data_IF_193085130698
#
_entry.id   IF_193085130698
#
_cell.length_a   1.000
_cell.length_b   1.000
_cell.length_c   1.000
_cell.angle_alpha   90.00
_cell.angle_beta   90.00
_cell.angle_gamma   90.00
#
_symmetry.space_group_name_H-M   'P 1'
#
loop_
_entity.id
_entity.type
_entity.pdbx_description
1 polymer ?
#
# COMPACT_ATOMS: atom_id res chain seq x y z
N UNK A 1 27.38 -57.45 -12.64
CA UNK A 1 25.84 -57.75 -14.15
C UNK A 1 25.86 -56.27 -13.47
N UNK A 2 25.57 -56.25 -15.39
CA UNK A 2 25.15 -54.58 -15.82
C UNK A 2 23.41 -54.32 -15.81
N UNK A 3 23.13 -53.57 -15.17
CA UNK A 3 21.53 -52.67 -14.62
C UNK A 3 21.06 -52.56 -16.19
N UNK A 4 20.26 -53.26 -15.99
CA UNK A 4 18.97 -52.91 -17.23
C UNK A 4 18.73 -51.54 -17.84
N UNK A 5 18.84 -50.61 -18.80
CA UNK A 5 18.43 -49.47 -19.11
C UNK A 5 17.68 -48.88 -18.75
N UNK A 6 16.05 -49.63 -18.52
CA UNK A 6 14.68 -49.02 -17.90
C UNK A 6 15.15 -48.68 -16.58
N UNK A 7 16.01 -49.39 -15.29
CA UNK A 7 15.89 -49.43 -14.34
C UNK A 7 16.85 -47.88 -14.11
N UNK A 8 17.95 -47.61 -14.83
CA UNK A 8 18.77 -46.62 -15.00
C UNK A 8 18.28 -45.11 -15.35
N UNK A 9 17.33 -45.25 -16.46
CA UNK A 9 16.63 -43.99 -16.65
C UNK A 9 15.43 -43.83 -15.12
N UNK A 10 15.06 -44.55 -14.95
CA UNK A 10 14.09 -44.59 -14.13
C UNK A 10 14.27 -43.97 -12.59
N UNK A 11 15.69 -44.19 -12.04
CA UNK A 11 16.26 -44.37 -11.10
C UNK A 11 16.82 -42.56 -11.57
N UNK A 12 17.46 -42.22 -12.62
CA UNK A 12 17.39 -41.06 -12.78
C UNK A 12 16.29 -39.68 -12.75
N UNK A 13 15.51 -40.15 -13.43
CA UNK A 13 14.17 -39.54 -13.98
C UNK A 13 13.44 -39.50 -11.66
N UNK A 14 13.44 -40.40 -10.74
CA UNK A 14 12.91 -40.05 -9.52
C UNK A 14 14.20 -39.19 -8.96
N UNK A 15 15.70 -39.19 -8.84
CA UNK A 15 16.41 -38.62 -8.60
C UNK A 15 15.88 -36.85 -8.97
N UNK A 16 15.93 -36.67 -10.41
CA UNK A 16 16.00 -35.04 -10.75
C UNK A 16 14.05 -34.79 -10.26
N UNK A 17 13.35 -35.61 -10.18
CA UNK A 17 12.13 -35.09 -9.28
C UNK A 17 11.99 -35.16 -8.17
N UNK A 18 12.84 -36.06 -7.16
CA UNK A 18 12.90 -35.84 -5.50
C UNK A 18 13.72 -34.33 -4.80
N UNK A 19 15.11 -34.30 -5.94
CA UNK A 19 15.67 -32.78 -5.92
C UNK A 19 14.49 -31.43 -6.55
N UNK A 20 13.94 -31.55 -7.51
CA UNK A 20 13.22 -30.44 -8.14
C UNK A 20 12.05 -30.47 -6.70
N UNK A 21 11.60 -31.41 -6.11
CA UNK A 21 10.26 -31.50 -4.92
C UNK A 21 10.81 -30.77 -3.75
N UNK A 22 12.38 -31.54 -3.40
CA UNK A 22 13.03 -31.13 -2.53
C UNK A 22 13.06 -29.69 -2.50
N UNK A 23 13.51 -28.87 -3.59
CA UNK A 23 14.35 -27.94 -3.48
C UNK A 23 12.84 -26.62 -3.35
N UNK A 24 11.80 -27.13 -4.48
CA UNK A 24 10.31 -26.29 -4.03
C UNK A 24 10.25 -26.33 -2.67
N UNK A 25 9.91 -27.39 -1.95
CA UNK A 25 9.53 -27.71 -0.52
C UNK A 25 10.33 -26.94 0.50
N UNK A 26 11.80 -26.52 -0.02
CA UNK A 26 12.51 -25.79 0.85
C UNK A 26 12.37 -24.06 0.60
N UNK A 27 11.83 -23.76 -0.23
CA UNK A 27 11.14 -22.74 0.11
C UNK A 27 10.01 -22.15 0.99
N UNK A 28 10.21 -21.48 1.53
CA UNK A 28 9.10 -20.87 2.85
C UNK A 28 7.47 -21.35 1.44
N UNK A 29 6.70 -21.92 1.77
CA UNK A 29 5.36 -21.64 1.06
C UNK A 29 4.98 -20.07 1.50
N UNK A 30 4.54 -18.88 0.81
CA UNK A 30 4.15 -17.90 0.82
C UNK A 30 2.55 -18.24 0.71
N UNK A 31 1.93 -18.76 1.79
CA UNK A 31 -0.07 -18.76 1.87
C UNK A 31 -0.38 -17.47 1.29
N UNK A 32 -0.92 -17.23 0.29
CA UNK A 32 -1.68 -16.03 -0.39
C UNK A 32 -2.92 -15.94 0.65
N UNK A 33 -2.93 -16.20 1.67
CA UNK A 33 -4.05 -15.55 2.91
C UNK A 33 -4.50 -13.84 2.01
N UNK A 34 -5.75 -13.92 2.26
CA UNK A 34 -6.20 -12.44 1.82
C UNK A 34 -5.55 -11.20 2.61
N UNK A 35 -5.65 -10.34 2.55
CA UNK A 35 -4.99 -9.28 3.70
C UNK A 35 -6.01 -9.22 4.57
N UNK A 36 -6.40 -9.17 6.13
CA UNK A 36 -6.98 -9.50 7.06
C UNK A 36 -7.55 -7.74 6.33
N UNK A 37 -9.15 -8.42 5.70
CA UNK A 37 -10.12 -7.30 5.44
C UNK A 37 -9.97 -6.61 6.71
N UNK A 38 -9.70 -5.10 6.67
CA UNK A 38 -10.04 -4.17 7.86
C UNK A 38 -11.70 -4.00 7.82
N UNK A 39 -12.64 -4.84 8.11
CA UNK A 39 -13.71 -4.87 8.42
C UNK A 39 -14.12 -3.35 9.48
N UNK A 40 -14.41 -2.18 8.35
CA UNK A 40 -14.73 -0.94 8.37
C UNK A 40 -16.28 -1.16 8.60
N UNK A 41 -17.14 -2.29 8.11
CA UNK A 41 -18.38 -2.38 7.98
C UNK A 41 -18.81 -2.62 9.39
N UNK A 42 -19.79 -2.20 9.60
CA UNK A 42 -20.55 -2.69 10.84
C UNK A 42 -20.64 -1.50 12.29
N UNK A 43 -20.11 -0.74 11.43
CA UNK A 43 -20.37 0.64 12.71
C UNK A 43 -19.70 1.11 14.17
N UNK A 44 -18.97 -0.45 14.59
CA UNK A 44 -18.33 -0.37 15.59
C UNK A 44 -16.38 -0.01 15.14
N UNK A 45 -16.39 0.70 14.52
CA UNK A 45 -14.61 0.88 14.15
C UNK A 45 -14.71 2.07 15.47
N UNK A 46 -13.37 1.69 15.90
CA UNK A 46 -12.47 2.05 16.66
C UNK A 46 -11.54 3.38 16.13
N UNK A 47 -11.15 4.36 16.69
CA UNK A 47 -9.98 5.52 15.82
C UNK A 47 -9.04 5.02 15.68
N UNK A 48 -8.59 4.15 16.40
CA UNK A 48 -7.09 3.21 15.93
C UNK A 48 -7.58 2.34 14.86
N UNK A 49 -8.43 1.31 14.46
CA UNK A 49 -8.66 1.04 13.62
C UNK A 49 -8.67 2.19 12.12
N UNK A 50 -9.00 2.95 12.19
CA UNK A 50 -9.18 4.05 11.27
C UNK A 50 -7.57 4.78 10.92
N UNK A 51 -6.88 4.89 12.03
CA UNK A 51 -5.88 5.23 11.61
C UNK A 51 -5.25 4.57 10.91
N UNK A 52 -4.45 2.97 11.51
CA UNK A 52 -4.44 1.68 10.92
C UNK A 52 -4.54 1.91 9.27
N UNK A 53 -5.80 1.84 9.08
CA UNK A 53 -6.54 1.85 7.47
C UNK A 53 -5.68 3.02 6.54
N UNK A 54 -5.97 4.14 7.51
CA UNK A 54 -5.15 5.23 6.62
C UNK A 54 -3.81 5.53 6.31
N UNK A 55 -3.21 4.81 7.33
CA UNK A 55 -1.68 4.74 7.09
C UNK A 55 -1.34 3.11 6.26
N UNK A 56 -2.19 2.25 5.87
CA UNK A 56 -2.36 1.45 4.76
C UNK A 56 -2.08 1.90 3.78
N UNK A 57 -3.64 2.93 3.39
CA UNK A 57 -4.09 3.40 2.43
C UNK A 57 -2.90 4.28 1.66
N UNK A 58 -2.42 5.37 2.62
CA UNK A 58 -1.48 6.02 2.02
C UNK A 58 -0.11 5.50 1.71
N UNK A 59 0.24 4.48 2.41
CA UNK A 59 1.74 3.81 2.10
C UNK A 59 1.37 3.19 0.71
N UNK A 60 -0.01 2.65 0.74
CA UNK A 60 0.56 1.31 -0.51
C UNK A 60 -0.71 1.88 -1.46
N UNK A 61 -2.18 1.89 -1.51
CA UNK A 61 -3.10 1.78 -2.60
C UNK A 61 -3.06 3.64 -3.52
N UNK A 62 -2.92 4.32 -2.32
CA UNK A 62 -3.39 5.59 -2.15
C UNK A 62 -1.62 6.14 -2.52
N UNK A 63 -0.19 5.51 -2.80
CA UNK A 63 1.08 5.90 -2.86
C UNK A 63 0.96 7.38 -2.56
N UNK A 64 0.73 7.85 -1.45
CA UNK A 64 0.76 9.24 -0.81
C UNK A 64 1.75 9.75 -0.21
N UNK A 65 2.73 8.41 -0.07
CA UNK A 65 4.31 8.87 0.32
C UNK A 65 5.57 9.83 -0.45
N UNK A 66 5.03 8.64 -2.14
CA UNK A 66 5.79 9.23 -3.03
C UNK A 66 6.17 10.59 -3.30
N UNK A 67 4.75 11.38 -3.21
CA UNK A 67 5.26 12.61 -3.21
C UNK A 67 4.93 13.70 -1.93
N UNK A 68 4.25 13.08 -0.87
CA UNK A 68 4.24 13.78 0.23
C UNK A 68 5.03 12.96 1.56
N UNK A 69 5.68 14.02 2.54
CA UNK A 69 6.29 13.53 3.41
C UNK A 69 6.16 13.57 4.57
N UNK A 70 6.37 13.41 5.65
CA UNK A 70 5.78 13.62 7.09
C UNK A 70 7.04 13.82 7.94
N UNK A 71 7.20 15.08 8.08
CA UNK A 71 7.83 15.82 9.10
C UNK A 71 9.30 16.58 8.17
N UNK A 72 8.98 16.40 6.78
CA UNK A 72 10.14 17.14 5.78
C UNK A 72 9.53 17.69 5.23
N UNK A 73 10.07 19.15 4.86
CA UNK A 73 9.61 20.03 3.78
C UNK A 73 9.79 19.62 2.45
N UNK A 74 8.66 19.05 1.57
CA UNK A 74 8.72 18.20 0.54
C UNK A 74 8.91 19.84 -0.99
N UNK A 75 9.57 19.30 -1.87
CA UNK A 75 10.12 19.93 -2.79
C UNK A 75 8.71 19.64 -4.05
N UNK A 76 8.29 18.61 -4.09
CA UNK A 76 7.31 17.82 -4.80
C UNK A 76 5.54 18.33 -4.34
N UNK A 77 5.85 18.59 -3.21
CA UNK A 77 4.10 18.49 -2.36
C UNK A 77 4.58 19.09 -1.33
N UNK A 78 3.36 19.68 -0.67
CA UNK A 78 3.71 19.99 0.99
C UNK A 78 4.40 18.60 2.33
N UNK A 79 4.84 19.18 3.08
CA UNK A 79 4.87 18.26 4.70
C UNK A 79 3.54 17.73 5.26
N UNK A 80 2.90 16.97 4.92
CA UNK A 80 1.91 16.56 6.10
C UNK A 80 2.11 16.36 7.46
N UNK A 81 2.96 16.29 8.22
CA UNK A 81 3.03 17.06 9.64
C UNK A 81 2.64 18.40 10.03
N UNK A 82 1.70 17.56 11.15
CA UNK A 82 0.44 18.54 11.60
C UNK A 82 -0.45 19.05 10.99
N UNK A 83 -0.74 18.20 10.15
CA UNK A 83 -1.77 18.23 9.10
C UNK A 83 -3.27 18.69 9.75
N UNK A 84 -3.54 17.69 10.41
CA UNK A 84 -4.94 17.56 11.43
C UNK A 84 -5.22 19.09 11.93
N UNK A 85 -4.39 19.69 11.74
CA UNK A 85 -4.44 21.19 12.86
C UNK A 85 -4.30 22.05 11.78
N UNK A 86 -3.52 21.98 11.12
CA UNK A 86 -3.60 23.28 10.04
C UNK A 86 -4.30 23.17 9.18
N UNK A 87 -5.04 21.93 8.66
CA UNK A 87 -5.77 21.91 7.87
C UNK A 87 -6.94 23.22 7.54
N UNK A 88 -7.29 23.33 9.06
CA UNK A 88 -8.56 24.40 9.59
C UNK A 88 -8.50 25.79 9.17
N UNK A 89 -6.99 25.90 8.91
CA UNK A 89 -6.75 27.32 8.43
C UNK A 89 -6.03 27.22 7.17
N UNK A 90 -6.44 26.37 6.54
CA UNK A 90 -5.55 26.43 5.41
C UNK A 90 -6.06 27.35 4.11
N UNK A 91 -7.56 26.50 4.00
CA UNK A 91 -8.18 27.30 2.81
C UNK A 91 -9.95 28.02 4.21
N UNK A 92 -9.98 29.34 3.64
CA UNK A 92 -10.71 30.04 4.70
C UNK A 92 -12.69 29.66 4.85
N UNK A 93 -13.30 29.41 5.71
CA UNK A 93 -14.78 28.57 5.51
C UNK A 93 -14.47 27.25 5.44
N UNK A 94 -13.83 26.32 5.93
CA UNK A 94 -13.63 25.09 5.60
C UNK A 94 -13.10 24.88 6.76
N UNK A 95 -13.80 23.52 7.83
CA UNK A 95 -13.11 22.76 8.60
C UNK A 95 -11.94 21.44 8.10
N UNK A 96 -11.14 21.34 9.18
CA UNK A 96 -10.01 20.51 8.91
C UNK A 96 -10.47 19.51 7.56
N UNK A 97 -11.56 18.52 8.56
CA UNK A 97 -12.01 17.47 7.41
C UNK A 97 -12.52 17.59 6.20
N UNK A 98 -13.27 19.04 6.08
CA UNK A 98 -14.07 19.50 4.82
C UNK A 98 -12.51 19.42 4.06
N UNK A 99 -11.65 20.29 3.88
CA UNK A 99 -10.19 20.72 3.41
C UNK A 99 -9.66 19.32 3.19
N UNK A 100 -9.53 18.88 3.68
CA UNK A 100 -9.12 17.27 3.52
C UNK A 100 -9.30 16.73 2.45
N UNK A 101 -11.01 16.52 2.93
CA UNK A 101 -11.82 15.70 1.77
C UNK A 101 -11.20 16.25 0.42
N UNK A 102 -11.74 17.94 -0.01
CA UNK A 102 -11.42 18.93 -1.06
C UNK A 102 -10.34 18.51 -1.57
N UNK A 103 -9.22 18.31 -1.00
CA UNK A 103 -7.74 18.38 -1.39
C UNK A 103 -7.63 16.74 -2.68
N UNK A 104 -8.76 15.48 -1.61
CA UNK A 104 -8.23 14.82 -2.31
C UNK A 104 -9.37 14.34 -3.41
N UNK A 105 -10.61 14.75 -3.49
CA UNK A 105 -11.52 14.72 -4.27
C UNK A 105 -11.18 16.41 -5.83
N UNK A 106 -11.04 17.00 -4.96
CA UNK A 106 -10.19 17.92 -6.05
C UNK A 106 -9.40 18.67 -5.91
N UNK A 107 -7.85 17.77 -6.27
CA UNK A 107 -7.05 18.91 -5.41
C UNK A 107 -6.30 20.26 -6.19
N UNK A 108 -6.64 20.30 -6.97
CA UNK A 108 -6.93 21.63 -8.36
C UNK A 108 -7.86 22.66 -7.97
N UNK A 109 -8.65 22.64 -6.95
CA UNK A 109 -9.24 23.44 -6.54
C UNK A 109 -8.75 24.49 -5.28
N UNK A 110 -7.98 23.99 -4.33
CA UNK A 110 -6.56 24.69 -3.60
C UNK A 110 -5.88 24.47 -3.78
N UNK A 111 -4.75 25.37 -4.44
CA UNK A 111 -3.26 24.79 -4.67
C UNK A 111 -2.53 25.31 -3.22
N UNK A 112 -1.45 24.87 -2.46
CA UNK A 112 -0.71 25.30 -1.36
C UNK A 112 0.46 26.29 -2.11
N UNK A 113 0.58 27.26 -1.73
CA UNK A 113 1.95 28.58 -1.94
C UNK A 113 2.56 27.35 -2.52
N UNK A 114 3.71 28.01 -3.06
CA UNK A 114 5.02 27.47 -3.66
C UNK A 114 4.64 25.73 -3.99
N UNK A 115 3.75 25.18 -4.86
CA UNK A 115 3.19 23.25 -4.70
C UNK A 115 2.77 23.95 -5.95
N UNK A 116 3.37 22.99 -7.01
CA UNK A 116 2.49 22.88 -8.57
C UNK A 116 1.39 21.80 -8.19
N UNK A 117 0.21 22.02 -9.04
CA UNK A 117 -1.06 21.45 -9.42
C UNK A 117 -0.80 20.09 -10.29
N UNK A 118 -0.04 19.09 -9.24
CA UNK A 118 0.36 18.01 -9.62
C UNK A 118 -0.48 16.42 -8.84
N UNK A 119 -1.47 17.07 -7.87
CA UNK A 119 -1.66 16.11 -7.10
C UNK A 119 -2.75 15.23 -7.65
N UNK A 120 -3.32 14.13 -8.10
CA UNK A 120 -3.62 12.91 -8.84
C UNK A 120 -5.44 13.46 -7.61
N UNK A 121 -6.60 13.07 -8.61
CA UNK A 121 -7.83 12.95 -8.24
C UNK A 121 -7.86 11.44 -7.13
N UNK A 122 -8.47 11.39 -6.33
CA UNK A 122 -8.15 9.84 -5.62
C UNK A 122 -9.44 9.01 -6.30
N UNK A 123 -10.65 9.60 -6.58
CA UNK A 123 -11.60 8.92 -7.02
C UNK A 123 -12.11 8.80 -8.59
N UNK A 124 -10.80 9.05 -9.23
CA UNK A 124 -10.97 8.38 -10.53
C UNK A 124 -9.82 7.43 -10.86
N UNK A 125 -10.09 6.43 -12.19
CA UNK A 125 -8.91 5.81 -12.27
C UNK A 125 -7.61 6.44 -13.63
#
# INVERSE_FOLDING_TARGET
MRLPVGVKVGAFALAVMGTYTYYANSIPQIQSKPPAELSLEGGNVTPAQLVKAGEEIFKTKGTCEICHRIGQKGTRAPDLAGIGGRAAKTKPGLSAKQYIIESLLQPGAYLVEGYPNIMPQVDKP
#
